data_IF_755812872590
#
_entry.id   IF_755812872590
#
_cell.length_a   1.000
_cell.length_b   1.000
_cell.length_c   1.000
_cell.angle_alpha   90.00
_cell.angle_beta   90.00
_cell.angle_gamma   90.00
#
_symmetry.space_group_name_H-M   'P 1'
#
loop_
_entity.id
_entity.type
_entity.pdbx_description
1 polymer ?
#
# COMPACT_ATOMS: atom_id res chain seq x y z
N UNK A 1 66.78 14.42 -26.24
CA UNK A 1 65.50 15.27 -25.80
C UNK A 1 65.29 16.42 -26.00
N UNK A 2 63.90 16.31 -26.98
CA UNK A 2 63.48 17.32 -27.64
C UNK A 2 62.22 17.83 -27.01
N UNK A 3 62.57 19.28 -27.09
CA UNK A 3 61.59 20.32 -26.14
C UNK A 3 60.66 20.62 -26.92
N UNK A 4 59.02 20.14 -26.89
CA UNK A 4 57.89 20.63 -28.33
C UNK A 4 57.38 21.59 -27.30
N UNK A 5 57.24 22.48 -27.74
CA UNK A 5 56.59 24.05 -27.16
C UNK A 5 54.95 23.79 -27.90
N UNK A 6 54.05 23.81 -27.44
CA UNK A 6 52.80 23.70 -27.81
C UNK A 6 52.59 25.16 -27.81
N UNK A 7 51.73 25.98 -28.66
CA UNK A 7 51.09 27.16 -28.36
C UNK A 7 49.59 27.00 -28.50
N UNK A 8 48.69 27.43 -27.30
CA UNK A 8 47.63 27.35 -26.81
C UNK A 8 47.09 28.42 -27.26
N UNK A 9 46.32 28.21 -28.55
CA UNK A 9 45.86 29.86 -29.30
C UNK A 9 44.52 30.01 -28.04
N UNK A 10 44.14 30.96 -27.67
CA UNK A 10 42.68 30.98 -27.04
C UNK A 10 42.25 31.54 -28.20
N UNK A 11 41.05 30.70 -28.84
CA UNK A 11 39.88 31.44 -29.62
C UNK A 11 38.48 32.27 -28.40
N UNK A 12 38.62 33.58 -28.36
CA UNK A 12 37.54 33.97 -27.51
C UNK A 12 36.14 34.28 -28.70
N UNK A 13 35.32 33.55 -28.74
CA UNK A 13 34.03 33.44 -29.40
C UNK A 13 33.23 34.36 -28.29
N UNK A 14 32.88 35.75 -28.99
CA UNK A 14 31.92 36.16 -28.29
C UNK A 14 30.40 35.83 -29.00
N UNK A 15 30.04 35.23 -27.93
CA UNK A 15 28.11 35.17 -27.84
C UNK A 15 27.43 36.46 -28.05
N UNK A 16 26.39 36.52 -28.65
CA UNK A 16 25.69 37.96 -28.84
C UNK A 16 24.58 36.92 -28.13
N UNK A 17 24.33 37.55 -26.48
CA UNK A 17 23.15 37.32 -25.75
C UNK A 17 22.30 38.16 -26.19
N UNK A 18 21.10 37.63 -27.25
CA UNK A 18 19.86 37.75 -27.23
C UNK A 18 19.09 37.46 -25.88
N UNK A 19 18.35 38.57 -25.33
CA UNK A 19 17.88 38.40 -24.26
C UNK A 19 16.45 38.02 -24.72
N UNK A 20 15.71 36.69 -23.93
CA UNK A 20 14.48 36.84 -24.10
C UNK A 20 13.70 37.64 -23.95
N UNK A 21 12.85 38.21 -24.82
CA UNK A 21 11.56 39.46 -24.42
C UNK A 21 10.77 38.44 -23.06
N UNK A 22 10.38 38.83 -22.19
CA UNK A 22 9.61 38.27 -21.29
C UNK A 22 8.09 38.47 -21.99
N UNK A 23 8.39 37.58 -22.29
CA UNK A 23 6.34 36.65 -22.29
C UNK A 23 5.43 37.46 -21.39
N UNK A 24 5.02 38.29 -20.97
CA UNK A 24 3.78 38.18 -20.34
C UNK A 24 3.22 36.56 -20.38
N UNK A 25 3.03 36.63 -18.75
CA UNK A 25 1.93 35.13 -18.39
C UNK A 25 0.81 35.54 -18.74
N UNK A 26 -0.44 34.75 -19.24
CA UNK A 26 -1.54 34.70 -19.83
C UNK A 26 -1.76 34.93 -18.44
N UNK A 27 -2.53 36.04 -17.85
CA UNK A 27 -3.79 36.52 -16.87
C UNK A 27 -4.11 35.27 -16.56
N UNK A 28 -3.84 35.40 -15.22
CA UNK A 28 -5.14 33.73 -14.58
C UNK A 28 -6.36 34.66 -14.50
N UNK A 29 -6.97 34.29 -15.37
CA UNK A 29 -8.73 34.57 -15.62
C UNK A 29 -8.73 33.59 -14.12
N UNK A 30 -9.61 34.04 -13.32
CA UNK A 30 -10.39 33.11 -12.41
C UNK A 30 -10.93 31.77 -12.80
N UNK A 31 -10.44 30.56 -12.87
CA UNK A 31 -10.85 29.57 -13.40
C UNK A 31 -12.25 29.49 -12.08
N UNK A 32 -13.60 29.97 -12.64
CA UNK A 32 -14.66 29.75 -12.18
C UNK A 32 -15.32 28.56 -11.78
N UNK A 33 -14.80 27.86 -10.79
CA UNK A 33 -14.62 26.73 -10.32
C UNK A 33 -16.33 26.21 -9.84
N UNK A 34 -16.82 27.06 -10.25
CA UNK A 34 -18.27 26.96 -9.39
C UNK A 34 -19.21 25.69 -10.39
N UNK A 35 -19.12 25.48 -11.48
CA UNK A 35 -20.08 25.14 -12.32
C UNK A 35 -19.26 23.54 -13.08
N UNK A 36 -18.43 22.99 -12.97
CA UNK A 36 -18.36 21.44 -13.14
C UNK A 36 -19.51 20.69 -11.95
N UNK A 37 -20.34 20.18 -12.95
CA UNK A 37 -21.38 19.21 -12.39
C UNK A 37 -20.32 17.94 -12.21
N UNK A 38 -19.63 18.31 -11.07
CA UNK A 38 -19.26 16.51 -10.53
C UNK A 38 -20.20 15.61 -10.85
N UNK A 39 -20.92 14.33 -11.72
CA UNK A 39 -21.36 13.54 -11.67
C UNK A 39 -21.38 12.97 -9.80
N UNK A 40 -22.40 12.16 -9.48
CA UNK A 40 -22.53 12.36 -8.59
C UNK A 40 -21.59 10.79 -8.06
N UNK A 41 -20.75 10.86 -7.18
CA UNK A 41 -20.01 9.77 -7.25
C UNK A 41 -20.58 8.51 -7.23
N UNK A 42 -20.49 7.36 -8.59
CA UNK A 42 -21.23 6.51 -8.98
C UNK A 42 -20.64 5.36 -7.66
N UNK A 43 -21.37 4.94 -6.99
CA UNK A 43 -21.68 4.28 -5.83
C UNK A 43 -21.09 2.60 -6.37
N UNK A 44 -19.65 2.83 -7.27
CA UNK A 44 -18.94 0.89 -7.70
C UNK A 44 -18.85 0.53 -6.92
N UNK A 45 -19.13 0.40 -5.19
CA UNK A 45 -18.81 -0.42 -4.34
C UNK A 45 -20.08 -1.51 -4.37
N UNK A 46 -19.47 -2.61 -4.96
CA UNK A 46 -20.62 -4.15 -4.07
C UNK A 46 -20.70 -3.79 -2.66
N UNK A 47 -21.73 -3.68 -2.23
CA UNK A 47 -21.91 -3.98 -0.76
C UNK A 47 -21.04 -5.10 -0.22
N UNK A 48 -19.48 -4.67 0.59
CA UNK A 48 -19.29 -5.43 1.16
C UNK A 48 -20.03 -5.80 2.28
N UNK A 49 -20.21 -6.88 2.15
CA UNK A 49 -21.56 -7.80 3.16
C UNK A 49 -20.94 -7.17 4.45
N UNK A 50 -21.96 -6.51 4.78
CA UNK A 50 -21.85 -5.55 6.12
C UNK A 50 -22.14 -7.05 7.15
N UNK A 51 -22.50 -8.24 7.06
CA UNK A 51 -22.07 -8.95 7.92
C UNK A 51 -22.11 -10.78 7.28
N UNK A 52 -20.83 -10.89 7.61
CA UNK A 52 -20.58 -12.01 7.90
C UNK A 52 -20.46 -13.19 8.80
N UNK A 53 -21.78 -14.08 8.11
CA UNK A 53 -22.57 -15.06 9.32
C UNK A 53 -21.14 -15.68 9.94
N UNK A 54 -21.50 -15.91 11.34
CA UNK A 54 -20.54 -16.61 12.48
C UNK A 54 -20.19 -17.75 12.04
N UNK A 55 -19.13 -18.46 11.69
CA UNK A 55 -18.77 -20.14 11.99
C UNK A 55 -18.10 -20.53 12.89
N UNK A 56 -18.58 -20.72 14.05
CA UNK A 56 -17.84 -20.88 15.24
C UNK A 56 -17.13 -22.72 15.25
N UNK A 57 -15.59 -21.89 15.70
CA UNK A 57 -14.74 -23.03 15.35
C UNK A 57 -14.13 -23.59 13.88
N UNK A 58 -14.55 -22.21 13.24
CA UNK A 58 -14.14 -22.53 11.92
C UNK A 58 -12.59 -22.47 11.45
N UNK A 59 -11.79 -23.10 11.05
CA UNK A 59 -10.15 -23.07 10.84
C UNK A 59 -10.44 -23.07 8.81
N UNK A 60 -9.41 -21.95 8.21
CA UNK A 60 -9.52 -21.44 7.20
C UNK A 60 -8.48 -22.52 6.49
N UNK A 61 -8.55 -23.52 4.95
CA UNK A 61 -7.96 -24.70 5.03
C UNK A 61 -7.32 -23.60 3.75
N UNK A 62 -7.92 -22.70 3.20
CA UNK A 62 -7.45 -21.81 1.54
C UNK A 62 -8.19 -21.11 1.44
N UNK A 63 -8.06 -19.98 0.87
CA UNK A 63 -8.48 -19.00 0.58
C UNK A 63 -8.03 -18.39 -1.30
N UNK A 64 -9.06 -18.47 -2.29
CA UNK A 64 -8.81 -17.64 -3.38
C UNK A 64 -9.50 -16.44 -3.75
N UNK A 65 -9.51 -15.72 -4.26
CA UNK A 65 -10.24 -14.70 -5.29
C UNK A 65 -10.38 -15.47 -6.96
N UNK A 66 -11.79 -15.64 -6.76
CA UNK A 66 -12.21 -15.90 -7.87
C UNK A 66 -12.69 -14.80 -8.96
N UNK A 67 -11.48 -14.62 -9.70
CA UNK A 67 -11.57 -13.33 -11.03
C UNK A 67 -12.70 -14.12 -12.36
N UNK A 68 -13.37 -13.16 -12.49
CA UNK A 68 -13.79 -13.10 -14.04
C UNK A 68 -12.84 -12.76 -15.14
N UNK A 69 -12.39 -13.22 -16.00
CA UNK A 69 -12.09 -12.69 -17.15
C UNK A 69 -12.40 -10.91 -17.72
N UNK A 70 -13.74 -10.55 -17.44
CA UNK A 70 -14.08 -9.99 -17.45
C UNK A 70 -14.14 -8.84 -16.74
N UNK A 71 -13.69 -8.61 -15.34
CA UNK A 71 -13.31 -7.76 -14.41
C UNK A 71 -11.83 -7.27 -14.44
N UNK A 72 -11.78 -5.95 -14.22
CA UNK A 72 -10.19 -5.45 -14.23
C UNK A 72 -9.45 -6.38 -12.96
N UNK A 73 -9.06 -7.48 -12.82
CA UNK A 73 -8.36 -8.18 -12.10
C UNK A 73 -8.72 -8.26 -10.77
N UNK A 74 -10.33 -8.28 -10.01
CA UNK A 74 -11.20 -8.10 -9.40
C UNK A 74 -11.80 -9.44 -9.06
N UNK A 75 -12.55 -10.02 -7.95
CA UNK A 75 -13.10 -10.69 -7.85
C UNK A 75 -13.64 -11.36 -6.69
N UNK A 76 -14.63 -12.72 -6.02
CA UNK A 76 -15.15 -12.72 -5.15
C UNK A 76 -14.10 -13.41 -4.15
N UNK A 77 -13.58 -13.24 -3.00
CA UNK A 77 -13.35 -13.90 -1.93
C UNK A 77 -13.51 -14.51 -1.69
N UNK A 78 -12.95 -16.44 -2.00
CA UNK A 78 -13.84 -17.20 -1.25
C UNK A 78 -12.95 -18.21 -0.75
N UNK A 79 -13.47 -18.24 0.64
CA UNK A 79 -12.42 -19.41 1.84
C UNK A 79 -13.16 -20.83 2.01
N UNK A 80 -12.21 -21.70 2.29
CA UNK A 80 -12.68 -23.34 2.27
C UNK A 80 -12.13 -23.32 3.08
N UNK A 81 -12.90 -24.09 4.45
CA UNK A 81 -12.78 -23.99 5.46
C UNK A 81 -12.44 -25.55 6.04
N UNK A 82 -11.84 -25.84 7.14
CA UNK A 82 -11.14 -27.69 7.11
C UNK A 82 -12.24 -28.55 6.88
N UNK A 83 -13.13 -28.04 7.07
CA UNK A 83 -14.67 -28.93 7.40
C UNK A 83 -14.85 -29.12 5.44
N UNK A 84 -14.54 -28.33 4.53
CA UNK A 84 -14.48 -28.57 3.31
C UNK A 84 -15.21 -27.32 2.73
N UNK A 85 -16.30 -27.33 3.80
CA UNK A 85 -17.16 -25.96 3.38
C UNK A 85 -16.67 -24.62 2.64
N UNK A 86 -17.28 -24.01 1.46
CA UNK A 86 -17.15 -22.81 0.83
C UNK A 86 -17.47 -21.63 1.24
N UNK A 87 -17.09 -20.65 1.81
CA UNK A 87 -18.33 -19.34 2.03
C UNK A 87 -17.04 -17.84 1.62
N UNK A 88 -17.67 -17.13 0.97
CA UNK A 88 -17.34 -15.92 0.38
C UNK A 88 -17.59 -14.99 1.31
N UNK A 89 -16.65 -14.31 1.84
CA UNK A 89 -15.93 -13.64 2.62
C UNK A 89 -15.75 -12.11 1.90
N UNK A 90 -15.77 -11.93 0.91
CA UNK A 90 -15.72 -10.50 0.24
C UNK A 90 -16.14 -10.93 -1.42
N UNK A 91 -17.33 -10.11 -2.11
CA UNK A 91 -17.65 -10.04 -3.24
C UNK A 91 -16.73 -9.39 -4.24
N UNK A 92 -16.03 -8.66 -3.97
CA UNK A 92 -14.92 -7.66 -4.50
C UNK A 92 -13.42 -7.84 -3.87
N UNK A 93 -12.67 -8.33 -4.24
CA UNK A 93 -11.52 -8.58 -3.87
C UNK A 93 -10.34 -8.47 -5.11
N UNK A 94 -9.04 -7.76 -4.82
CA UNK A 94 -7.96 -8.09 -5.72
C UNK A 94 -6.86 -8.99 -5.27
N UNK A 95 -6.67 -9.19 -3.68
CA UNK A 95 -6.10 -10.23 -3.46
C UNK A 95 -6.76 -10.69 -2.04
N UNK A 96 -6.05 -11.74 -1.76
CA UNK A 96 -6.56 -12.47 -0.71
C UNK A 96 -5.53 -13.23 -0.16
N UNK A 97 -5.65 -13.40 1.78
CA UNK A 97 -3.86 -14.19 2.07
C UNK A 97 -4.89 -14.55 3.17
N UNK A 98 -4.81 -15.65 3.49
CA UNK A 98 -4.53 -16.57 4.84
C UNK A 98 -3.56 -16.33 6.03
N UNK A 99 -4.08 -15.69 6.96
CA UNK A 99 -3.65 -15.28 8.09
C UNK A 99 -3.43 -16.75 9.44
N UNK A 100 -4.26 -17.51 9.43
CA UNK A 100 -3.89 -18.78 10.19
C UNK A 100 -5.00 -19.01 10.99
N UNK A 101 -5.44 -19.81 11.76
CA UNK A 101 -6.87 -20.29 12.06
C UNK A 101 -8.18 -19.87 11.41
N UNK A 102 -8.66 -19.05 11.66
CA UNK A 102 -9.72 -18.51 10.92
C UNK A 102 -9.48 -17.64 10.16
N UNK A 103 -8.55 -16.39 10.94
CA UNK A 103 -8.22 -15.37 10.14
C UNK A 103 -7.74 -15.18 8.45
N UNK A 104 -8.43 -14.30 7.80
CA UNK A 104 -8.01 -13.98 6.70
C UNK A 104 -7.85 -12.44 6.31
N UNK A 105 -7.18 -11.80 4.99
CA UNK A 105 -7.05 -10.66 4.93
C UNK A 105 -7.70 -10.76 3.23
N UNK A 106 -8.45 -9.41 2.94
CA UNK A 106 -8.59 -9.15 1.17
C UNK A 106 -8.10 -8.08 1.26
N UNK A 107 -7.79 -7.36 0.12
CA UNK A 107 -7.66 -6.58 -0.93
C UNK A 107 -8.92 -5.88 -1.37
N UNK A 108 -8.89 -4.77 -1.37
CA UNK A 108 -10.19 -3.95 -2.34
C UNK A 108 -9.56 -2.63 -2.79
N UNK A 109 -10.09 -1.94 -4.26
CA UNK A 109 -10.40 -1.04 -4.83
C UNK A 109 -10.54 0.21 -4.24
N UNK A 110 -10.52 0.19 -2.91
CA UNK A 110 -11.65 1.02 -2.09
C UNK A 110 -10.60 1.59 -1.21
N UNK A 111 -9.70 2.02 -1.79
CA UNK A 111 -8.32 2.42 -1.04
C UNK A 111 -8.43 3.94 -0.73
N UNK A 112 -7.23 4.93 -0.51
CA UNK A 112 -7.08 6.39 -0.79
C UNK A 112 -7.21 7.12 -1.83
N UNK A 113 -7.31 5.80 -2.73
CA UNK A 113 -7.21 6.52 -4.48
C UNK A 113 -6.00 6.32 -4.69
N UNK A 114 -5.16 6.96 -5.63
CA UNK A 114 -3.53 7.04 -5.96
C UNK A 114 -2.91 7.87 -7.39
N UNK A 115 -1.78 6.80 -7.80
CA UNK A 115 -1.93 7.00 -9.20
C UNK A 115 -2.82 5.99 -9.82
N UNK A 116 -3.16 6.64 -11.16
CA UNK A 116 -4.28 5.59 -11.36
C UNK A 116 -5.27 4.98 -11.20
N UNK A 117 -5.28 5.43 -9.79
CA UNK A 117 -6.92 4.66 -8.84
C UNK A 117 -5.94 3.65 -8.56
N UNK A 118 -4.53 3.16 -8.05
CA UNK A 118 -4.37 1.88 -7.87
C UNK A 118 -4.57 1.25 -5.93
N UNK A 119 -4.85 2.71 -5.64
CA UNK A 119 -4.58 2.36 -4.12
C UNK A 119 -5.64 1.28 -3.56
N UNK A 120 -5.24 0.83 -2.63
CA UNK A 120 -6.28 -0.24 -2.26
C UNK A 120 -6.10 0.13 -0.70
N UNK A 121 -7.71 -1.07 0.09
CA UNK A 121 -8.35 -1.43 1.31
C UNK A 121 -7.44 -2.47 1.50
N UNK A 122 -7.09 -2.97 3.11
CA UNK A 122 -6.95 -3.79 3.33
C UNK A 122 -8.48 -4.27 4.50
N UNK A 123 -9.07 -5.31 4.11
CA UNK A 123 -10.23 -6.02 5.26
C UNK A 123 -9.22 -6.89 6.10
N UNK A 124 -10.07 -7.23 7.32
CA UNK A 124 -9.25 -8.52 8.14
C UNK A 124 -10.58 -8.88 8.81
N UNK A 125 -10.88 -10.54 8.82
CA UNK A 125 -11.91 -10.94 8.78
C UNK A 125 -11.70 -12.12 9.25
N UNK A 126 -12.57 -12.61 10.11
CA UNK A 126 -12.07 -13.62 10.95
C UNK A 126 -13.23 -14.53 10.88
N UNK A 127 -13.37 -15.50 10.62
CA UNK A 127 -14.57 -16.81 10.15
C UNK A 127 -15.27 -17.34 11.39
N UNK A 128 -14.66 -17.50 12.13
CA UNK A 128 -14.98 -18.07 13.32
C UNK A 128 -16.13 -17.14 14.04
N UNK A 129 -15.78 -15.72 14.21
CA UNK A 129 -16.87 -15.09 14.90
C UNK A 129 -17.70 -13.94 13.78
N UNK A 130 -16.75 -13.86 12.59
CA UNK A 130 -18.04 -13.37 11.32
C UNK A 130 -17.59 -11.78 11.90
N UNK A 131 -16.27 -11.41 12.54
CA UNK A 131 -15.49 -10.30 12.44
C UNK A 131 -15.14 -9.67 11.54
N UNK A 132 -15.16 -8.35 10.98
CA UNK A 132 -14.74 -7.68 9.96
C UNK A 132 -14.04 -6.36 10.12
N UNK A 133 -13.57 -5.98 9.43
CA UNK A 133 -12.62 -4.62 9.81
C UNK A 133 -11.62 -4.16 9.08
N UNK A 134 -11.85 -3.06 8.43
CA UNK A 134 -11.28 -2.43 6.89
C UNK A 134 -9.82 -1.67 8.24
N UNK A 135 -9.15 -1.81 7.95
CA UNK A 135 -7.64 -1.65 8.64
C UNK A 135 -6.88 -1.21 8.23
N UNK A 136 -6.77 -0.72 6.42
CA UNK A 136 -5.84 -0.26 6.15
C UNK A 136 -6.48 0.34 5.18
N UNK A 137 -6.21 1.62 4.63
CA UNK A 137 -6.92 2.55 3.06
C UNK A 137 -5.98 3.17 3.13
N UNK A 138 -4.78 2.85 1.52
CA UNK A 138 -3.66 3.52 1.50
C UNK A 138 -3.86 3.68 -0.42
N UNK A 139 -2.60 4.34 -0.68
CA UNK A 139 -2.99 5.29 -2.24
C UNK A 139 -2.05 4.13 -3.01
N UNK A 140 -1.31 3.13 -2.46
CA UNK A 140 -0.60 1.39 -3.04
C UNK A 140 -1.19 0.51 -3.31
N UNK A 141 -0.73 -0.23 -3.95
CA UNK A 141 -1.49 -1.46 -4.13
C UNK A 141 -0.64 -2.39 -3.09
N UNK A 142 -1.23 -3.27 -2.52
CA UNK A 142 -0.69 -4.23 -1.46
C UNK A 142 -1.02 -5.48 -1.97
N UNK A 143 0.66 -5.92 -2.10
CA UNK A 143 1.72 -6.74 -2.59
C UNK A 143 1.69 -8.19 -1.78
N UNK A 144 1.74 -7.72 -0.56
CA UNK A 144 2.08 -9.04 0.77
C UNK A 144 1.30 -8.82 1.75
N UNK A 145 1.03 -9.81 2.55
CA UNK A 145 0.07 -9.32 4.00
C UNK A 145 0.72 -11.08 5.28
N UNK A 146 1.55 -10.49 6.06
CA UNK A 146 1.83 -11.28 7.06
C UNK A 146 1.71 -11.15 8.51
N UNK A 147 1.51 -12.01 9.44
CA UNK A 147 0.83 -12.05 10.20
C UNK A 147 2.49 -12.71 11.33
N UNK A 148 2.20 -11.25 12.05
CA UNK A 148 3.00 -11.72 13.85
C UNK A 148 2.35 -12.40 14.70
N UNK A 149 2.24 -13.39 15.45
CA UNK A 149 1.59 -13.96 16.75
C UNK A 149 2.16 -14.19 17.56
N UNK A 150 2.98 -13.26 18.45
CA UNK A 150 3.97 -13.65 19.43
C UNK A 150 3.67 -13.18 20.68
N UNK A 151 3.65 -14.05 21.53
CA UNK A 151 2.90 -13.71 23.12
C UNK A 151 1.88 -13.38 23.53
N UNK A 152 0.81 -14.15 22.86
CA UNK A 152 -0.77 -13.00 22.64
C UNK A 152 -0.67 -11.91 21.83
N UNK A 153 0.15 -10.98 21.31
CA UNK A 153 0.05 -9.94 20.81
C UNK A 153 -0.30 -10.83 19.25
N UNK A 154 -0.89 -9.71 18.26
CA UNK A 154 -1.28 -10.45 16.61
C UNK A 154 -0.92 -8.78 16.40
N UNK A 155 -0.32 -8.69 14.91
CA UNK A 155 0.19 -7.75 14.66
C UNK A 155 0.14 -8.19 12.98
N UNK A 156 0.00 -7.06 11.90
CA UNK A 156 -0.06 -7.09 10.22
C UNK A 156 1.31 -6.42 10.09
N UNK A 157 1.70 -7.10 9.35
CA UNK A 157 3.27 -6.27 8.08
C UNK A 157 2.47 -6.69 6.99
N UNK A 158 2.44 -5.35 6.13
CA UNK A 158 1.87 -5.75 5.25
C UNK A 158 2.58 -4.44 4.29
N UNK A 159 3.61 -4.96 3.05
CA UNK A 159 3.82 -4.54 2.16
C UNK A 159 2.88 -4.12 0.86
N UNK A 160 3.15 -2.93 0.50
CA UNK A 160 2.51 -1.90 -0.40
C UNK A 160 3.71 -1.24 -1.58
N UNK A 161 3.07 -1.48 -2.95
CA UNK A 161 3.88 -0.72 -3.87
C UNK A 161 3.16 0.06 -4.49
N UNK A 162 4.07 1.27 -5.14
CA UNK A 162 3.84 2.16 -5.97
C UNK A 162 3.73 2.19 -7.44
N UNK A 163 2.60 1.84 -7.93
CA UNK A 163 2.62 1.50 -9.49
C UNK A 163 3.42 2.59 -10.44
N UNK A 164 3.56 3.61 -10.08
CA UNK A 164 4.15 5.03 -10.35
C UNK A 164 6.27 4.27 -10.54
N UNK A 165 6.55 4.40 -9.72
CA UNK A 165 8.28 3.99 -9.38
C UNK A 165 8.47 2.66 -9.29
N UNK A 166 7.26 1.66 -8.59
CA UNK A 166 7.49 0.59 -8.32
C UNK A 166 7.87 0.16 -6.70
N UNK A 167 8.26 1.46 -6.20
CA UNK A 167 8.70 1.20 -4.70
C UNK A 167 8.14 0.72 -3.44
N UNK A 168 8.45 0.10 -2.84
CA UNK A 168 8.19 -0.68 -1.62
C UNK A 168 7.85 0.59 -0.57
N UNK A 169 6.73 0.26 -0.10
CA UNK A 169 6.48 0.51 1.66
C UNK A 169 5.95 -0.45 2.24
N UNK A 170 6.18 -0.05 3.93
CA UNK A 170 5.18 -0.95 4.86
C UNK A 170 4.67 0.06 5.79
N UNK A 171 3.61 -0.71 6.27
CA UNK A 171 2.57 -0.57 7.09
C UNK A 171 2.46 -1.91 8.23
N UNK A 172 2.61 -1.23 9.69
CA UNK A 172 2.11 -2.46 10.49
C UNK A 172 1.03 -1.48 10.85
N UNK A 173 0.19 -2.86 11.83
CA UNK A 173 -1.40 -2.76 11.82
C UNK A 173 -1.48 -3.54 12.58
N UNK A 174 -2.29 -2.96 13.80
CA UNK A 174 -2.85 -3.69 14.86
C UNK A 174 -4.64 -4.33 14.04
N UNK A 175 -4.46 -5.84 13.99
CA UNK A 175 -6.24 -6.26 13.58
C UNK A 175 -7.19 -5.64 14.00
N UNK A 176 -7.06 -5.54 15.54
CA UNK A 176 -7.99 -4.79 16.06
C UNK A 176 -8.59 -3.28 16.05
N UNK A 177 -7.31 -2.59 15.68
CA UNK A 177 -7.23 -1.17 16.04
C UNK A 177 -6.86 -0.48 14.93
N UNK A 178 -6.35 -1.15 13.98
CA UNK A 178 -6.17 -0.15 12.53
C UNK A 178 -4.51 -0.26 12.31
N UNK A 179 -4.24 0.92 11.46
CA UNK A 179 -2.71 1.31 11.28
C UNK A 179 -2.17 1.94 12.50
N UNK A 180 -1.12 1.45 12.24
CA UNK A 180 0.10 2.30 14.14
C UNK A 180 1.51 2.40 13.55
N UNK A 181 1.86 2.26 12.17
CA UNK A 181 3.19 2.58 11.84
C UNK A 181 2.97 2.23 10.43
N UNK A 182 3.26 3.18 9.93
CA UNK A 182 4.24 3.65 8.26
C UNK A 182 5.31 4.13 7.84
N UNK A 183 5.83 3.32 6.86
CA UNK A 183 7.16 3.63 5.99
C UNK A 183 7.26 3.58 4.87
N UNK A 184 7.79 4.64 4.11
CA UNK A 184 7.95 4.23 3.00
C UNK A 184 9.17 4.45 2.46
N UNK A 185 9.53 3.99 1.22
CA UNK A 185 10.57 3.69 0.54
C UNK A 185 11.41 2.22 1.56
N UNK A 186 10.80 1.85 1.89
CA UNK A 186 11.41 0.82 2.85
C UNK A 186 10.48 -0.63 3.01
N UNK A 187 11.32 -1.75 3.39
CA UNK A 187 11.24 -3.10 3.84
C UNK A 187 10.94 -3.33 5.13
N UNK A 188 10.17 -4.35 5.22
CA UNK A 188 9.78 -4.64 6.69
C UNK A 188 9.91 -6.32 6.41
N UNK A 189 10.31 -6.76 7.78
CA UNK A 189 10.59 -8.31 7.82
C UNK A 189 9.90 -8.76 9.13
N UNK A 190 9.29 -9.60 9.64
CA UNK A 190 9.28 -10.40 10.78
C UNK A 190 10.25 -10.72 11.44
N UNK A 191 10.40 -10.73 12.64
CA UNK A 191 11.58 -11.22 13.74
C UNK A 191 11.43 -11.84 14.46
N UNK A 192 12.14 -12.46 15.64
CA UNK A 192 11.55 -13.08 16.46
C UNK A 192 11.04 -11.93 17.80
N UNK A 193 9.91 -12.21 18.04
CA UNK A 193 9.16 -11.29 18.59
C UNK A 193 8.23 -9.93 18.71
N UNK A 194 8.53 -9.75 16.92
CA UNK A 194 8.22 -8.78 16.64
C UNK A 194 8.47 -8.42 15.10
N UNK A 195 8.68 -6.79 14.71
CA UNK A 195 8.59 -6.50 13.35
C UNK A 195 9.70 -5.30 13.40
N UNK A 196 10.72 -5.94 11.94
CA UNK A 196 12.09 -4.90 11.63
C UNK A 196 11.02 -4.29 10.33
N UNK A 197 11.41 -3.06 10.49
CA UNK A 197 11.51 -1.87 9.24
C UNK A 197 12.29 -1.47 9.05
N UNK A 198 13.24 -1.06 7.75
CA UNK A 198 14.19 -0.93 7.23
C UNK A 198 13.72 -0.05 5.94
N UNK A 199 14.43 0.95 6.54
CA UNK A 199 14.38 2.57 5.61
C UNK A 199 15.44 2.72 4.87
N UNK A 200 15.45 3.06 3.57
CA UNK A 200 16.42 3.42 2.68
C UNK A 200 16.67 5.02 2.08
N UNK A 201 15.57 5.75 2.80
CA UNK A 201 15.79 7.18 2.25
C UNK A 201 16.07 7.80 0.60
N UNK A 202 16.23 9.01 0.57
CA UNK A 202 15.90 9.66 -0.38
C UNK A 202 16.49 9.55 -1.77
N UNK A 203 16.89 8.07 -1.79
CA UNK A 203 17.60 7.95 -3.35
C UNK A 203 16.23 7.80 -4.46
N UNK A 204 16.35 8.72 -5.59
CA UNK A 204 14.91 7.94 -7.04
C UNK A 204 14.60 6.91 -7.20
N UNK A 205 15.62 6.05 -6.27
CA UNK A 205 15.59 4.76 -7.02
C UNK A 205 14.55 4.08 -5.81
N UNK A 206 13.73 3.07 -6.34
CA UNK A 206 12.71 2.26 -5.79
C UNK A 206 13.70 1.26 -4.81
N UNK A 207 12.49 0.92 -3.84
CA UNK A 207 13.22 -0.25 -2.85
C UNK A 207 12.65 -1.38 -3.05
N UNK A 208 12.58 -2.78 -3.41
CA UNK A 208 12.25 -3.84 -3.82
C UNK A 208 12.33 -5.06 -2.70
N UNK A 209 11.90 -5.98 -3.11
CA UNK A 209 11.70 -7.27 -2.38
C UNK A 209 13.08 -7.94 -2.17
N UNK A 210 13.98 -7.90 -0.85
CA UNK A 210 15.48 -8.39 -1.43
C UNK A 210 16.81 -7.95 -1.45
N UNK A 211 16.18 -6.38 -1.71
CA UNK A 211 17.24 -5.08 -1.29
C UNK A 211 18.39 -5.41 -0.82
N UNK A 212 19.83 -5.32 -1.18
CA UNK A 212 20.97 -5.88 -0.26
C UNK A 212 21.34 -4.68 0.08
N UNK A 213 21.03 -3.22 -0.33
CA UNK A 213 21.91 -1.88 0.21
C UNK A 213 21.72 -1.67 1.72
N UNK A 214 22.28 -1.17 2.43
CA UNK A 214 22.72 -1.05 3.91
C UNK A 214 21.67 -0.07 4.26
N UNK A 215 20.21 -0.26 4.95
CA UNK A 215 19.37 0.85 5.42
C UNK A 215 19.62 1.50 5.74
N UNK A 216 19.28 3.33 5.83
CA UNK A 216 19.82 4.10 6.50
C UNK A 216 19.14 4.02 7.98
N UNK A 217 18.28 3.42 8.36
CA UNK A 217 17.46 3.48 9.44
C UNK A 217 16.81 2.20 9.73
N UNK A 218 16.94 1.80 10.82
CA UNK A 218 16.07 0.07 11.28
C UNK A 218 15.76 0.19 12.39
N UNK A 219 13.90 0.51 12.15
CA UNK A 219 13.36 0.52 13.46
C UNK A 219 12.64 -0.77 13.60
N UNK A 220 12.36 -1.36 14.97
CA UNK A 220 12.78 -2.57 16.05
C UNK A 220 10.83 -2.37 16.55
N UNK A 221 9.79 -2.56 16.02
CA UNK A 221 8.87 -2.93 16.71
C UNK A 221 8.22 -3.96 17.58
N UNK A 222 8.65 -3.93 18.81
CA UNK A 222 8.31 -5.59 19.08
C UNK A 222 6.82 -5.68 19.57
N UNK A 223 6.14 -7.10 19.27
CA UNK A 223 4.77 -7.23 19.51
C UNK A 223 4.01 -6.81 20.93
N UNK A 224 4.77 -7.03 22.00
CA UNK A 224 3.85 -5.80 23.04
C UNK A 224 3.78 -4.06 22.72
N UNK A 225 4.53 -4.11 21.89
CA UNK A 225 4.41 -2.60 21.05
C UNK A 225 2.97 -2.15 20.47
N UNK A 226 2.51 -3.11 19.64
CA UNK A 226 1.94 -2.68 18.97
C UNK A 226 0.24 -2.25 19.56
N UNK A 227 0.18 -2.75 20.70
CA UNK A 227 -1.39 -1.91 21.54
C UNK A 227 -1.31 -0.61 22.14
N UNK A 228 0.18 -0.05 22.22
CA UNK A 228 0.46 1.03 22.46
C UNK A 228 0.60 2.57 21.66
N UNK A 229 0.99 1.62 20.52
CA UNK A 229 1.14 2.87 19.33
C UNK A 229 0.14 3.90 18.99
N UNK A 230 0.20 4.96 18.99
CA UNK A 230 -0.56 5.10 18.40
C UNK A 230 -1.18 4.81 17.00
N UNK A 231 -2.48 5.34 17.07
CA UNK A 231 -3.20 5.15 15.70
C UNK A 231 -2.74 5.88 14.58
N UNK A 232 -2.46 5.94 13.29
CA UNK A 232 -2.30 6.36 12.55
C UNK A 232 -3.55 6.42 12.10
N UNK A 233 -4.03 8.06 11.59
CA UNK A 233 -5.27 8.21 11.38
C UNK A 233 -5.62 8.01 10.03
N UNK A 234 -6.48 6.58 9.91
CA UNK A 234 -6.82 6.57 8.37
C UNK A 234 -7.54 7.52 8.06
N UNK A 235 -6.99 7.91 6.88
CA UNK A 235 -8.02 9.14 6.22
C UNK A 235 -9.25 8.76 5.97
N UNK A 236 -10.12 8.77 6.50
CA UNK A 236 -11.84 8.91 5.59
C UNK A 236 -11.83 8.80 4.07
N UNK A 237 -12.00 7.81 3.11
CA UNK A 237 -12.10 8.74 2.15
C UNK A 237 -13.17 9.42 1.59
N UNK A 238 -12.98 10.91 1.17
CA UNK A 238 -14.16 11.63 0.79
C UNK A 238 -15.60 10.96 0.56
#
# INVERSE_FOLDING_TARGET
>A
MIRIRRRIGLLAVLVAACSPRPETPPGDAPIDSAAVHRPDPVAVMPAQLNALPARPGATVARIVVRRDTTSFSVGRAVVTLSTGDSVVVADSAVRAWKLGGSLVAVSGLDGAGGYENEGQSLTVIDVADGFRRRVVADYFAIVRVELLDAAGHRGLLVHMRDGGRGSLHVTVVDPKRGQVFRARNALGRLIDGGIAVAGYGDTDEPVEFGDKRTPLRIDTIPAAALDTLGLLVIPRAP
#
